data_IF_206539432893
#
_entry.id   IF_206539432893
#
_cell.length_a   1.000
_cell.length_b   1.000
_cell.length_c   1.000
_cell.angle_alpha   90.00
_cell.angle_beta   90.00
_cell.angle_gamma   90.00
#
_symmetry.space_group_name_H-M   'P 1'
#
loop_
_entity.id
_entity.type
_entity.pdbx_description
1 polymer ?
#
# COMPACT_ATOMS: atom_id res chain seq x y z
N UNK A 1 13.74 -1.05 -10.23
CA UNK A 1 13.06 0.23 -9.64
C UNK A 1 12.88 1.13 -10.15
N UNK A 2 10.51 1.11 -10.19
CA UNK A 2 10.40 2.14 -11.10
C UNK A 2 10.84 3.50 -10.63
N UNK A 3 10.96 4.23 -11.28
CA UNK A 3 11.11 5.99 -11.15
C UNK A 3 10.83 6.51 -9.99
N UNK A 4 9.49 5.94 -9.52
CA UNK A 4 8.39 7.03 -8.48
C UNK A 4 9.12 6.12 -7.19
N UNK A 5 10.27 5.35 -6.85
CA UNK A 5 10.83 5.05 -5.71
C UNK A 5 11.39 6.38 -5.16
N UNK A 6 11.87 6.77 -5.69
CA UNK A 6 12.72 8.38 -5.22
C UNK A 6 12.41 9.41 -4.58
N UNK A 7 11.03 9.34 -4.78
CA UNK A 7 10.28 11.05 -4.42
C UNK A 7 9.74 9.89 -2.82
N UNK A 8 9.09 9.12 -2.95
CA UNK A 8 8.21 8.89 -1.69
C UNK A 8 9.28 8.29 -0.85
N UNK A 9 10.32 7.57 -0.75
CA UNK A 9 11.64 7.29 0.38
C UNK A 9 11.73 8.50 0.57
N UNK A 10 11.74 9.68 0.40
CA UNK A 10 12.18 10.96 1.24
C UNK A 10 10.72 11.95 1.73
N UNK A 11 9.73 11.28 1.86
CA UNK A 11 8.32 11.71 2.08
C UNK A 11 8.35 11.68 3.85
N UNK A 12 7.54 12.33 4.53
CA UNK A 12 7.12 12.02 5.65
C UNK A 12 5.89 10.73 6.17
N UNK A 13 5.36 11.30 4.58
CA UNK A 13 4.47 10.10 4.86
C UNK A 13 3.52 10.08 3.50
N UNK A 14 2.62 9.14 3.02
CA UNK A 14 2.06 8.90 1.70
C UNK A 14 0.61 9.38 2.01
N UNK A 15 -0.69 10.47 1.42
CA UNK A 15 -1.99 10.29 2.01
C UNK A 15 -2.97 10.18 0.15
N UNK A 16 -3.26 9.18 0.53
CA UNK A 16 -3.93 8.61 -0.79
C UNK A 16 -5.31 8.35 -0.45
N UNK A 17 -6.08 8.66 0.14
CA UNK A 17 -7.94 8.44 0.66
C UNK A 17 -8.46 8.53 -1.07
N UNK A 18 -8.37 7.70 -1.50
CA UNK A 18 -8.97 7.32 -3.19
C UNK A 18 -10.15 6.71 -2.69
N UNK A 19 -11.22 7.29 -3.37
CA UNK A 19 -12.53 7.04 -3.40
C UNK A 19 -12.86 6.18 -4.27
N UNK A 20 -12.44 5.41 -4.85
CA UNK A 20 -12.41 4.31 -6.00
C UNK A 20 -11.03 3.84 -6.58
N UNK A 21 -10.21 3.23 -6.49
CA UNK A 21 -9.09 2.41 -6.38
C UNK A 21 -9.54 1.00 -7.69
N UNK A 22 -8.65 0.35 -8.47
CA UNK A 22 -8.39 -0.88 -9.11
C UNK A 22 -7.61 -2.13 -8.16
N UNK A 23 -6.34 -1.24 -7.61
CA UNK A 23 -5.53 -2.20 -6.48
C UNK A 23 -4.98 -1.74 -5.32
N UNK A 24 -4.43 -0.44 -5.69
CA UNK A 24 -3.84 0.03 -4.59
C UNK A 24 -2.18 0.12 -4.71
N UNK A 25 -1.98 0.39 -6.46
CA UNK A 25 -0.37 0.53 -6.08
C UNK A 25 0.64 1.38 -5.69
N UNK A 26 0.26 2.75 -5.40
CA UNK A 26 0.98 3.41 -4.72
C UNK A 26 0.65 3.20 -3.49
N UNK A 27 0.22 2.49 -2.37
CA UNK A 27 0.16 2.10 -1.03
C UNK A 27 1.27 1.29 -1.06
N UNK A 28 1.21 -0.12 -1.90
CA UNK A 28 2.02 -0.51 -2.19
C UNK A 28 3.40 -0.13 -2.35
N UNK A 29 3.73 1.02 -3.33
CA UNK A 29 5.42 1.35 -3.42
C UNK A 29 5.71 2.12 -2.45
N UNK A 30 4.95 3.14 -1.92
CA UNK A 30 5.06 3.62 -0.42
C UNK A 30 5.80 2.43 0.75
N UNK A 31 4.97 1.68 0.79
CA UNK A 31 5.40 0.67 1.91
C UNK A 31 6.46 0.05 1.66
N UNK A 32 6.94 -0.37 0.03
CA UNK A 32 8.17 -0.69 -0.11
C UNK A 32 9.35 0.17 0.14
N UNK A 33 9.15 1.88 -0.16
CA UNK A 33 9.53 2.77 0.01
C UNK A 33 10.12 2.93 1.19
N UNK A 34 9.04 2.52 2.52
CA UNK A 34 9.57 2.69 4.25
C UNK A 34 8.67 3.60 4.64
N UNK A 35 7.97 4.19 3.33
CA UNK A 35 7.61 5.32 3.45
C UNK A 35 6.05 5.37 4.14
N UNK A 36 5.46 5.94 5.32
CA UNK A 36 4.19 5.67 6.15
C UNK A 36 3.23 6.48 5.00
N UNK A 37 1.72 5.56 5.30
CA UNK A 37 0.76 5.84 4.59
C UNK A 37 -0.44 5.93 5.39
N UNK A 38 -1.47 6.68 5.20
CA UNK A 38 -2.83 7.35 5.09
C UNK A 38 -3.78 6.62 3.95
N UNK A 39 -4.43 5.72 3.94
CA UNK A 39 -5.20 5.52 3.00
C UNK A 39 -6.93 5.21 3.05
N UNK A 40 -7.71 5.14 2.33
CA UNK A 40 -9.28 4.62 2.66
C UNK A 40 -9.33 3.35 3.11
N UNK A 41 -10.39 3.57 4.08
CA UNK A 41 -10.86 2.35 4.68
C UNK A 41 -12.27 1.49 3.63
N UNK A 42 -12.31 1.98 2.67
CA UNK A 42 -12.34 1.47 1.25
C UNK A 42 -11.81 0.80 0.26
N UNK A 43 -12.62 0.08 -0.70
CA UNK A 43 -12.12 -0.91 -1.73
C UNK A 43 -10.07 -1.50 -1.48
N UNK A 44 -9.63 -1.22 -2.60
CA UNK A 44 -8.79 -2.35 -2.89
C UNK A 44 -7.28 -1.41 -1.95
N UNK A 45 -7.72 -0.25 -1.95
CA UNK A 45 -6.59 0.47 -0.76
C UNK A 45 -6.48 -0.30 0.42
N UNK A 46 -7.72 -0.27 0.95
CA UNK A 46 -7.80 -0.84 2.21
C UNK A 46 -7.39 -2.18 2.03
N UNK A 47 -7.63 -3.17 1.61
CA UNK A 47 -7.56 -4.53 1.63
C UNK A 47 -6.17 -5.20 1.15
N UNK A 48 -5.47 -3.48 0.19
CA UNK A 48 -3.93 -3.81 0.09
C UNK A 48 -2.78 -3.22 1.54
N UNK A 49 -3.42 -2.38 1.92
CA UNK A 49 -3.08 -1.62 3.28
C UNK A 49 -3.17 -2.72 4.37
N UNK A 50 -4.19 -3.21 4.95
CA UNK A 50 -4.57 -3.94 6.04
C UNK A 50 -4.17 -3.03 7.46
N UNK A 51 -3.17 -3.68 7.89
CA UNK A 51 -2.66 -3.16 9.47
C UNK A 51 -1.40 -2.44 9.33
N UNK A 52 -1.29 -2.23 8.27
CA UNK A 52 -0.05 -1.14 8.14
C UNK A 52 -0.27 0.05 7.55
N UNK A 53 -1.25 0.57 7.46
CA UNK A 53 -1.64 1.74 7.11
C UNK A 53 -2.15 2.62 8.38
N UNK A 54 -2.43 3.65 8.22
CA UNK A 54 -3.88 4.49 9.17
C UNK A 54 -4.71 4.69 8.29
N UNK A 55 -5.84 3.76 8.45
CA UNK A 55 -7.06 3.60 7.43
C UNK A 55 -8.40 5.07 7.73
N UNK A 56 -8.49 5.50 6.97
CA UNK A 56 -9.40 6.94 7.22
C UNK A 56 -10.78 6.99 6.11
N UNK A 57 -11.79 7.08 6.96
CA UNK A 57 -12.90 7.75 5.80
C UNK A 57 -12.36 8.79 4.16
N UNK A 58 -12.81 8.09 3.15
CA UNK A 58 -12.15 9.18 2.10
C UNK A 58 -13.36 10.55 2.30
N UNK A 59 -14.36 10.20 2.97
CA UNK A 59 -15.98 11.39 2.67
C UNK A 59 -15.47 12.23 3.69
N UNK A 60 -14.13 11.72 4.95
CA UNK A 60 -14.24 13.25 6.00
C UNK A 60 -12.94 13.60 6.01
N UNK A 61 -13.04 15.16 5.34
CA UNK A 61 -11.49 16.14 5.83
C UNK A 61 -10.87 15.83 7.41
N UNK A 62 -11.72 15.50 7.81
CA UNK A 62 -11.41 16.16 9.71
C UNK A 62 -10.50 14.40 9.84
N UNK A 63 -11.40 13.29 9.29
CA UNK A 63 -10.65 11.81 9.75
C UNK A 63 -9.23 11.53 8.84
N UNK A 64 -8.97 12.31 8.16
CA UNK A 64 -8.18 12.05 6.92
C UNK A 64 -6.99 12.92 7.53
N UNK A 65 -7.60 14.88 8.01
CA UNK A 65 -7.09 15.32 9.08
C UNK A 65 -5.79 14.96 10.11
N UNK A 66 -7.19 14.17 10.68
CA UNK A 66 -6.67 13.50 12.22
C UNK A 66 -5.38 12.00 11.66
N UNK A 67 -5.81 11.27 10.85
CA UNK A 67 -4.48 10.33 10.17
C UNK A 67 -3.21 10.75 9.54
N UNK A 68 -3.53 11.87 9.01
CA UNK A 68 -2.12 12.90 8.80
C UNK A 68 -1.18 12.95 9.94
N UNK A 69 -2.18 13.65 11.03
CA UNK A 69 -1.64 14.01 12.48
C UNK A 69 -0.94 12.56 13.48
N UNK A 70 -1.42 12.08 13.52
CA UNK A 70 -1.22 10.82 14.16
C UNK A 70 0.18 10.55 13.92
N UNK A 71 0.14 10.14 12.39
CA UNK A 71 1.65 9.62 12.10
C UNK A 71 2.48 10.78 12.03
N UNK A 72 2.42 12.08 11.49
CA UNK A 72 3.21 13.05 11.94
C UNK A 72 3.87 12.95 13.47
N UNK A 73 2.82 12.98 14.34
CA UNK A 73 2.94 12.99 15.84
C UNK A 73 3.75 11.83 16.29
N UNK A 74 2.93 11.16 16.10
CA UNK A 74 3.34 9.59 16.86
C UNK A 74 4.92 8.62 16.03
N UNK A 75 5.72 9.21 17.03
CA UNK A 75 6.66 8.29 16.39
C UNK A 75 7.23 6.80 16.30
N UNK A 76 6.44 6.25 17.42
CA UNK A 76 6.10 5.11 17.82
C UNK A 76 5.32 4.63 16.66
N UNK A 77 4.14 4.63 16.63
CA UNK A 77 2.98 4.47 16.03
C UNK A 77 3.67 4.19 13.96
N UNK A 78 4.29 5.73 13.73
CA UNK A 78 5.27 5.85 12.50
C UNK A 78 6.38 4.83 12.21
N UNK A 79 7.05 4.19 13.18
CA UNK A 79 8.28 3.35 12.78
C UNK A 79 7.52 1.57 13.02
N UNK A 80 6.49 1.34 13.88
CA UNK A 80 5.38 0.14 13.84
C UNK A 80 5.11 -0.01 12.54
N UNK A 81 4.42 1.07 12.07
CA UNK A 81 3.45 1.12 10.44
C UNK A 81 4.41 0.72 9.08
N UNK A 82 5.90 1.39 9.46
CA UNK A 82 7.17 1.41 8.51
C UNK A 82 6.98 -0.22 8.52
N UNK A 83 7.45 -0.58 9.62
CA UNK A 83 8.11 -2.11 9.75
C UNK A 83 6.76 -2.80 9.02
N UNK A 84 5.43 -3.31 9.53
CA UNK A 84 4.59 -3.91 8.72
C UNK A 84 3.92 -3.54 7.24
N UNK A 85 4.50 -2.08 7.09
CA UNK A 85 4.78 -1.92 5.48
C UNK A 85 5.71 -2.57 4.49
N UNK A 86 6.98 -2.57 4.99
CA UNK A 86 7.60 -3.64 4.35
C UNK A 86 7.32 -4.86 4.32
N UNK A 87 6.76 -5.40 5.51
CA UNK A 87 7.03 -6.69 5.54
C UNK A 87 5.65 -7.28 4.56
N UNK A 88 4.45 -6.97 4.63
CA UNK A 88 3.09 -6.78 3.76
C UNK A 88 3.31 -6.43 2.67
N UNK A 89 4.07 -5.36 2.03
CA UNK A 89 4.29 -5.22 0.66
C UNK A 89 5.73 -6.04 0.15
N UNK A 90 6.47 -6.97 0.49
CA UNK A 90 6.92 -8.07 0.64
C UNK A 90 6.43 -9.34 -0.35
N UNK A 91 4.74 -9.43 0.24
CA UNK A 91 3.97 -10.30 -0.32
C UNK A 91 4.08 -10.11 -1.58
N UNK A 92 3.84 -9.19 -1.87
CA UNK A 92 3.42 -8.33 -3.60
C UNK A 92 5.10 -8.70 -4.61
N UNK A 93 4.62 -9.72 -5.45
CA UNK A 93 6.25 -9.74 -6.08
C UNK A 93 5.79 -10.09 -7.69
N UNK A 94 6.37 -9.34 -8.18
CA UNK A 94 6.16 -9.29 -9.98
C UNK A 94 6.65 -10.80 -10.47
N UNK A 95 7.50 -11.11 -9.83
CA UNK A 95 8.03 -13.35 -10.30
C UNK A 95 7.31 -13.70 -10.03
N UNK A 96 6.55 -13.80 -8.70
CA UNK A 96 6.17 -14.44 -7.94
C UNK A 96 4.50 -14.53 -8.89
N UNK A 97 3.76 -13.32 -9.32
CA UNK A 97 2.32 -13.16 -10.33
C UNK A 97 3.09 -13.60 -11.52
N UNK A 98 4.27 -13.45 -12.13
CA UNK A 98 4.15 -14.29 -13.60
C UNK A 98 4.63 -15.87 -13.61
N UNK A 99 5.05 -16.28 -12.26
CA UNK A 99 5.28 -17.62 -12.38
C UNK A 99 3.87 -18.73 -12.17
N UNK A 100 2.77 -17.50 -11.30
CA UNK A 100 1.72 -17.96 -11.02
C UNK A 100 0.77 -17.89 -12.31
N UNK A 101 1.02 -17.07 -13.03
CA UNK A 101 0.24 -16.82 -14.30
C UNK A 101 0.69 -18.18 -15.48
N UNK A 102 2.32 -17.85 -15.60
CA UNK A 102 2.81 -18.98 -16.33
C UNK A 102 1.89 -20.54 -16.36
N UNK A 103 2.18 -20.61 -14.69
CA UNK A 103 1.41 -22.02 -14.34
C UNK A 103 0.21 -21.93 -14.67
N UNK A 104 -0.88 -21.59 -14.96
CA UNK A 104 -1.93 -20.98 -14.83
C UNK A 104 -2.20 -21.25 -16.57
N UNK A 105 -1.49 -20.61 -17.38
CA UNK A 105 -1.35 -21.20 -18.69
C UNK A 105 -1.20 -22.42 -19.23
N UNK A 106 -0.03 -22.74 -18.56
CA UNK A 106 -0.04 -24.15 -19.12
C UNK A 106 -0.70 -25.25 -18.86
N UNK A 107 -1.53 -25.31 -17.55
CA UNK A 107 -2.71 -26.07 -17.09
C UNK A 107 -3.58 -26.02 -18.00
N UNK A 108 -4.25 -24.41 -18.67
CA UNK A 108 -5.24 -24.20 -19.73
C UNK A 108 -4.80 -25.19 -21.04
N UNK A 109 -3.09 -24.69 -21.54
CA UNK A 109 -3.03 -25.26 -22.77
C UNK A 109 -3.26 -26.68 -22.77
N UNK A 110 -3.19 -27.51 -22.02
CA UNK A 110 -3.35 -29.25 -21.70
C UNK A 110 -4.37 -29.36 -21.66
N UNK A 111 -5.56 -28.57 -21.70
CA UNK A 111 -7.10 -28.76 -22.13
C UNK A 111 -7.34 -28.53 -23.29
N UNK A 112 -6.44 -28.25 -24.62
CA UNK A 112 -6.85 -27.91 -25.52
C UNK A 112 -6.29 -29.31 -26.51
#
# INVERSE_FOLDING_TARGET
MAAGGRVLKYADLLVYPSLCEGFGMPVIEAMQAGTPVVTSNIGGTAEVAGDAAVLVSPYSIEDIAEGMSKLLHDASLREELKRKGKERAGAYSWTKTGEEYLKLYKELSIEA
#
